data_IF_762834529476
#
_entry.id   IF_762834529476
#
_cell.length_a   1.000
_cell.length_b   1.000
_cell.length_c   1.000
_cell.angle_alpha   90.00
_cell.angle_beta   90.00
_cell.angle_gamma   90.00
#
_symmetry.space_group_name_H-M   'P 1'
#
loop_
_entity.id
_entity.type
_entity.pdbx_description
1 polymer ?
#
# COMPACT_ATOMS: atom_id res chain seq x y z
N UNK A 1 -2.60 27.86 2.06
CA UNK A 1 -1.29 28.28 1.22
C UNK A 1 -1.54 27.14 -0.20
N UNK A 2 -2.18 28.02 -0.96
CA UNK A 2 -2.58 27.07 -2.41
C UNK A 2 -2.01 25.59 -3.36
N UNK A 3 -1.50 24.82 -2.38
CA UNK A 3 -0.97 23.82 -2.98
C UNK A 3 -1.92 23.01 -3.58
N UNK A 4 -3.46 22.19 -2.71
CA UNK A 4 -3.85 21.42 -2.88
C UNK A 4 -4.93 21.92 -4.18
N UNK A 5 -4.83 23.40 -4.44
CA UNK A 5 -5.54 24.42 -4.96
C UNK A 5 -4.80 24.07 -6.43
N UNK A 6 -4.01 24.18 -6.49
CA UNK A 6 -2.74 24.43 -7.75
C UNK A 6 -3.44 23.02 -8.26
N UNK A 7 -2.83 21.89 -7.91
CA UNK A 7 -2.78 20.44 -7.90
C UNK A 7 -4.31 20.35 -8.14
N UNK A 8 -6.01 20.90 -7.68
CA UNK A 8 -6.80 20.54 -8.26
C UNK A 8 -7.18 20.99 -9.75
N UNK A 9 -6.78 22.50 -10.09
CA UNK A 9 -6.66 23.10 -10.90
C UNK A 9 -6.14 22.34 -12.52
N UNK A 10 -5.12 21.82 -11.91
CA UNK A 10 -3.71 21.21 -13.02
C UNK A 10 -4.89 19.86 -13.53
N UNK A 11 -5.21 18.89 -12.70
CA UNK A 11 -6.41 17.92 -12.70
C UNK A 11 -7.88 18.54 -13.24
N UNK A 12 -8.29 19.53 -13.18
CA UNK A 12 -9.41 19.74 -14.02
C UNK A 12 -9.00 20.46 -15.37
N UNK A 13 -7.86 21.30 -15.95
CA UNK A 13 -7.33 21.54 -16.90
C UNK A 13 -6.96 20.43 -17.76
N UNK A 14 -6.92 19.11 -16.93
CA UNK A 14 -6.64 18.26 -17.67
C UNK A 14 -7.96 17.10 -18.44
N UNK A 15 -9.01 17.74 -17.27
CA UNK A 15 -10.06 16.86 -17.69
C UNK A 15 -10.97 17.81 -19.06
N UNK A 16 -10.53 19.42 -18.74
CA UNK A 16 -11.22 20.06 -19.89
C UNK A 16 -10.65 20.17 -21.22
N UNK A 17 -9.23 19.80 -21.04
CA UNK A 17 -8.25 19.66 -21.87
C UNK A 17 -8.98 18.31 -23.22
N UNK A 18 -9.20 17.27 -22.29
CA UNK A 18 -9.51 15.68 -22.55
C UNK A 18 -11.18 15.34 -23.18
N UNK A 19 -11.81 16.46 -23.34
CA UNK A 19 -12.70 16.59 -22.97
C UNK A 19 -13.87 15.90 -23.92
N UNK A 20 -12.93 15.50 -25.11
CA UNK A 20 -13.37 14.97 -26.74
C UNK A 20 -13.56 14.15 -27.10
N UNK A 21 -12.04 13.33 -26.73
CA UNK A 21 -11.83 12.23 -26.58
C UNK A 21 -11.11 11.51 -25.68
N UNK A 22 -11.17 11.38 -24.34
CA UNK A 22 -10.71 10.96 -22.96
C UNK A 22 -9.02 10.40 -22.87
N UNK A 23 -8.26 10.97 -23.77
CA UNK A 23 -6.66 10.66 -23.89
C UNK A 23 -6.12 10.65 -22.65
N UNK A 24 -6.41 10.90 -21.60
CA UNK A 24 -5.41 10.86 -20.25
C UNK A 24 -6.52 10.24 -18.96
N UNK A 25 -6.64 9.20 -18.79
CA UNK A 25 -6.63 9.21 -17.24
C UNK A 25 -5.81 9.83 -16.35
N UNK A 26 -6.53 9.75 -15.41
CA UNK A 26 -6.14 10.65 -14.08
C UNK A 26 -6.58 9.52 -12.84
N UNK A 27 -5.15 9.59 -12.53
CA UNK A 27 -5.16 8.75 -11.03
C UNK A 27 -4.83 9.78 -9.52
N UNK A 28 -5.42 10.35 -8.92
CA UNK A 28 -5.14 10.39 -7.58
C UNK A 28 -5.12 10.34 -6.47
N UNK A 29 -3.80 10.24 -5.43
CA UNK A 29 -4.00 9.98 -4.04
C UNK A 29 -4.38 10.88 -3.44
N UNK A 30 -5.54 10.86 -2.84
CA UNK A 30 -5.99 12.03 -2.37
C UNK A 30 -5.94 11.80 -0.35
N UNK A 31 -4.62 12.39 0.03
CA UNK A 31 -4.44 11.87 1.36
C UNK A 31 -5.05 12.73 2.64
N UNK A 32 -6.17 13.79 2.04
CA UNK A 32 -6.53 14.59 2.60
C UNK A 32 -8.19 14.46 2.67
N UNK A 33 -8.52 13.64 1.66
CA UNK A 33 -9.90 13.57 1.26
C UNK A 33 -10.59 15.00 0.55
N UNK A 34 -9.72 16.28 -0.02
CA UNK A 34 -10.49 17.43 -0.43
C UNK A 34 -11.00 17.02 -1.80
N UNK A 35 -10.17 16.01 -2.47
CA UNK A 35 -10.32 15.72 -4.43
C UNK A 35 -11.69 14.89 -4.23
N UNK A 36 -11.93 14.18 -3.55
CA UNK A 36 -13.24 12.72 -3.10
C UNK A 36 -14.25 13.65 -2.68
N UNK A 37 -14.39 14.40 -1.29
CA UNK A 37 -14.93 14.98 -0.15
C UNK A 37 -15.59 16.69 -0.33
N UNK A 38 -16.44 17.15 -0.76
CA UNK A 38 -16.88 18.40 -1.02
C UNK A 38 -16.59 18.97 0.93
N UNK A 39 -16.41 20.10 0.90
CA UNK A 39 -16.23 20.70 2.12
C UNK A 39 -17.31 21.76 2.74
N UNK A 40 -18.29 21.42 3.49
CA UNK A 40 -19.38 22.30 4.22
C UNK A 40 -18.83 23.36 4.47
N UNK A 41 -17.72 23.94 5.14
CA UNK A 41 -17.05 24.95 6.21
C UNK A 41 -17.05 25.75 5.03
N UNK A 42 -16.55 25.71 4.02
CA UNK A 42 -15.67 26.52 3.11
C UNK A 42 -17.15 26.71 1.98
N UNK A 43 -17.79 25.81 1.75
CA UNK A 43 -18.80 25.69 0.50
C UNK A 43 -18.30 25.54 -0.67
N UNK A 44 -16.91 24.22 -0.59
CA UNK A 44 -15.99 24.22 -1.32
C UNK A 44 -16.49 22.32 -1.93
N UNK A 45 -17.16 22.89 -3.22
CA UNK A 45 -17.40 21.66 -4.24
C UNK A 45 -15.69 21.11 -4.60
N UNK A 46 -15.77 19.63 -4.46
CA UNK A 46 -14.95 18.98 -5.06
C UNK A 46 -14.64 18.45 -6.30
N UNK A 47 -13.58 18.08 -6.45
CA UNK A 47 -12.95 17.83 -8.03
C UNK A 47 -14.13 16.77 -8.40
N UNK A 48 -13.76 15.77 -7.77
CA UNK A 48 -14.90 14.73 -7.66
C UNK A 48 -16.71 15.36 -8.02
N UNK A 49 -17.02 16.01 -7.08
CA UNK A 49 -18.69 16.56 -7.30
C UNK A 49 -18.43 17.30 -8.13
N UNK A 50 -17.53 18.07 -9.18
CA UNK A 50 -17.74 18.59 -9.84
C UNK A 50 -17.24 17.91 -11.55
N UNK A 51 -16.91 17.27 -11.48
CA UNK A 51 -17.09 16.31 -12.36
C UNK A 51 -17.11 14.43 -12.22
N UNK A 52 -18.61 14.69 -11.75
CA UNK A 52 -19.26 13.07 -11.37
C UNK A 52 -19.19 12.18 -12.57
N UNK A 53 -19.42 12.90 -13.67
CA UNK A 53 -19.83 11.90 -14.49
C UNK A 53 -18.54 10.90 -15.57
N UNK A 54 -17.13 11.71 -14.62
CA UNK A 54 -15.97 11.62 -15.09
C UNK A 54 -14.59 11.07 -13.89
N UNK A 55 -15.46 10.52 -12.94
CA UNK A 55 -14.64 10.66 -11.63
C UNK A 55 -14.90 9.64 -10.80
N UNK A 56 -14.81 8.40 -10.52
CA UNK A 56 -14.71 7.81 -9.77
C UNK A 56 -13.82 7.21 -8.57
N UNK A 57 -14.54 7.13 -7.29
CA UNK A 57 -13.87 7.35 -5.93
C UNK A 57 -13.97 6.46 -5.33
N UNK A 58 -12.53 5.07 -5.02
CA UNK A 58 -12.56 4.28 -4.28
C UNK A 58 -11.86 4.99 -2.95
N UNK A 59 -12.48 3.99 -1.57
CA UNK A 59 -11.98 4.23 -0.54
C UNK A 59 -11.91 2.88 0.74
N UNK A 60 -11.09 2.97 1.63
CA UNK A 60 -11.37 2.20 2.68
C UNK A 60 -12.42 1.89 3.22
N UNK A 61 -13.18 3.68 4.06
CA UNK A 61 -14.72 3.51 4.61
C UNK A 61 -14.99 4.24 3.66
N UNK A 62 -16.52 3.84 3.57
CA UNK A 62 -17.09 4.92 2.52
C UNK A 62 -18.24 5.62 3.93
N UNK A 63 -17.82 7.51 2.62
CA UNK A 63 -17.86 8.31 3.35
C UNK A 63 -19.16 8.67 3.66
N UNK A 64 -20.18 9.43 4.57
CA UNK A 64 -21.85 10.09 4.08
C UNK A 64 -21.69 11.10 2.91
N UNK A 65 -22.48 10.40 1.93
CA UNK A 65 -22.60 11.62 0.61
C UNK A 65 -21.41 11.50 -0.31
N UNK A 66 -20.46 10.78 -0.11
CA UNK A 66 -19.33 10.54 -1.47
C UNK A 66 -19.73 9.42 -1.64
N UNK A 67 -20.35 8.53 -2.87
CA UNK A 67 -20.29 7.23 -2.90
C UNK A 67 -18.92 6.53 -3.79
N UNK A 68 -18.63 5.50 -3.23
CA UNK A 68 -17.02 5.12 -3.39
C UNK A 68 -17.03 3.42 -3.46
N UNK A 69 -16.88 3.18 -4.21
CA UNK A 69 -16.12 1.91 -4.77
C UNK A 69 -15.16 1.43 -3.10
N UNK A 70 -14.69 0.44 -3.23
CA UNK A 70 -13.91 -0.27 -2.13
C UNK A 70 -12.90 -0.55 -2.26
N UNK A 71 -11.96 0.19 -1.80
CA UNK A 71 -10.83 0.03 -1.89
C UNK A 71 -10.05 -0.98 -0.43
N UNK A 72 -10.55 -2.20 -0.15
CA UNK A 72 -9.83 -3.28 0.49
C UNK A 72 -9.19 -4.38 -0.03
N UNK A 73 -8.28 -4.54 1.10
CA UNK A 73 -7.36 -5.69 0.43
C UNK A 73 -7.37 -7.09 1.14
N UNK A 74 -7.15 -8.52 0.34
CA UNK A 74 -7.40 -9.73 0.54
C UNK A 74 -6.07 -9.63 1.62
N UNK A 75 -6.44 -9.86 2.99
CA UNK A 75 -5.14 -9.86 3.65
C UNK A 75 -4.76 -11.79 3.52
N UNK A 76 -5.13 -12.58 2.78
CA UNK A 76 -4.91 -13.69 3.13
C UNK A 76 -4.05 -14.22 1.95
N UNK A 77 -4.54 -13.32 0.66
CA UNK A 77 -3.43 -13.24 -0.78
C UNK A 77 -2.58 -12.09 -0.50
N UNK A 78 -1.89 -11.62 0.00
CA UNK A 78 -0.94 -10.54 0.03
C UNK A 78 -0.19 -10.18 1.40
N UNK A 79 0.24 -11.87 1.72
CA UNK A 79 0.66 -11.56 3.47
C UNK A 79 1.81 -11.12 4.04
N UNK A 80 2.73 -10.67 2.73
CA UNK A 80 3.71 -10.03 2.97
C UNK A 80 3.82 -8.50 3.31
N UNK A 81 2.56 -7.94 2.51
CA UNK A 81 1.89 -6.46 2.24
C UNK A 81 1.11 -6.31 4.10
N UNK A 82 0.44 -7.33 4.08
CA UNK A 82 -0.51 -6.90 5.30
C UNK A 82 -0.19 -7.67 6.20
N UNK A 83 0.05 -7.97 6.24
CA UNK A 83 1.40 -7.98 8.04
C UNK A 83 1.82 -6.75 8.24
N UNK A 84 2.81 -6.25 7.63
CA UNK A 84 3.17 -4.89 8.02
C UNK A 84 2.70 -3.83 7.82
N UNK A 85 1.24 -3.98 7.48
CA UNK A 85 -0.22 -2.96 7.19
C UNK A 85 -0.55 -2.87 9.07
N UNK A 86 -0.99 -4.60 9.13
CA UNK A 86 -1.41 -4.56 10.58
C UNK A 86 -0.50 -4.24 11.61
N UNK A 87 0.68 -4.54 11.10
CA UNK A 87 1.83 -3.56 12.53
C UNK A 87 2.07 -2.22 12.38
N UNK A 88 2.03 -1.84 11.57
CA UNK A 88 1.90 -0.22 11.89
C UNK A 88 0.08 -0.09 12.37
N UNK A 89 -1.01 -0.61 11.84
CA UNK A 89 -2.05 -0.37 12.77
C UNK A 89 -2.07 -0.52 14.04
N UNK A 90 -1.01 -1.75 14.56
CA UNK A 90 -1.31 -1.86 15.49
C UNK A 90 -0.10 -1.28 16.71
N UNK A 91 0.65 -0.55 15.96
CA UNK A 91 1.91 0.50 16.38
C UNK A 91 0.93 1.89 16.72
N UNK A 92 0.50 2.52 15.52
CA UNK A 92 -1.04 3.65 15.75
C UNK A 92 -1.48 3.80 16.91
N UNK A 93 -1.86 2.52 17.21
CA UNK A 93 -3.30 2.14 17.90
C UNK A 93 -2.54 2.28 19.69
N UNK A 94 -1.15 2.19 19.60
CA UNK A 94 -0.05 1.92 20.63
C UNK A 94 -0.37 0.41 21.40
N UNK A 95 -0.62 -0.47 20.62
CA UNK A 95 -0.38 -1.55 20.78
C UNK A 95 0.62 -2.47 20.59
N UNK A 96 1.55 -1.94 20.05
CA UNK A 96 2.53 -2.63 19.53
C UNK A 96 3.90 -2.84 20.86
N UNK A 97 3.34 -3.29 21.82
CA UNK A 97 4.39 -4.06 22.65
C UNK A 97 4.38 -5.89 23.08
N UNK A 98 5.78 -6.33 23.55
CA UNK A 98 6.11 -7.45 23.91
C UNK A 98 5.81 -8.50 22.47
N UNK A 99 5.13 -9.26 23.12
CA UNK A 99 4.85 -10.23 21.64
C UNK A 99 3.91 -9.76 20.40
N UNK A 100 3.16 -8.34 20.94
CA UNK A 100 2.27 -8.27 19.94
C UNK A 100 3.72 -7.12 18.93
N UNK A 101 4.75 -6.52 19.66
CA UNK A 101 5.79 -5.95 18.92
C UNK A 101 6.81 -7.26 18.03
N UNK A 102 6.99 -8.03 18.81
CA UNK A 102 7.71 -9.26 17.69
C UNK A 102 6.88 -9.36 16.17
N UNK A 103 5.42 -10.16 16.94
CA UNK A 103 4.50 -10.00 15.23
C UNK A 103 4.63 -8.94 14.84
N UNK A 104 4.22 -7.64 15.14
CA UNK A 104 4.50 -6.99 14.14
C UNK A 104 5.38 -6.89 13.09
N UNK A 105 6.71 -6.95 13.60
CA UNK A 105 7.73 -6.56 13.16
C UNK A 105 8.25 -8.14 12.13
N UNK A 106 7.63 -8.90 11.91
CA UNK A 106 7.97 -10.13 11.10
C UNK A 106 7.96 -9.57 9.54
N UNK A 107 9.02 -10.27 8.77
CA UNK A 107 8.64 -9.88 7.57
C UNK A 107 8.33 -11.77 6.77
N UNK A 108 7.00 -11.57 6.40
CA UNK A 108 5.90 -12.79 5.82
C UNK A 108 6.74 -13.04 4.11
N UNK A 109 6.96 -13.86 3.75
CA UNK A 109 7.26 -14.12 2.10
C UNK A 109 5.83 -13.71 1.30
N UNK A 110 6.69 -13.44 0.48
CA UNK A 110 5.29 -12.98 -0.80
C UNK A 110 5.15 -14.46 -1.36
N UNK A 111 3.63 -14.77 -2.06
CA UNK A 111 2.82 -16.03 -1.93
C UNK A 111 3.82 -16.40 -3.63
N UNK A 112 3.72 -15.47 -4.58
CA UNK A 112 4.43 -15.97 -5.86
C UNK A 112 5.44 -16.31 -5.65
N UNK A 113 6.41 -15.67 -4.99
CA UNK A 113 8.20 -16.52 -4.78
C UNK A 113 8.00 -17.24 -4.03
N UNK A 114 7.37 -17.64 -3.00
CA UNK A 114 7.28 -18.56 -2.03
C UNK A 114 7.13 -20.24 -3.22
N UNK A 115 6.13 -19.78 -4.28
CA UNK A 115 5.33 -21.22 -4.66
C UNK A 115 6.61 -21.57 -5.83
N UNK A 116 7.48 -20.51 -6.29
CA UNK A 116 8.63 -20.04 -6.74
C UNK A 116 9.87 -21.30 -6.78
N UNK A 117 9.95 -21.09 -5.42
CA UNK A 117 11.06 -22.04 -4.71
C UNK A 117 11.43 -23.18 -4.46
N UNK A 118 12.51 -23.82 -4.85
CA UNK A 118 12.60 -25.44 -4.71
C UNK A 118 11.89 -26.16 -3.88
N UNK A 119 11.76 -27.11 -4.38
CA UNK A 119 10.47 -28.08 -3.15
C UNK A 119 11.15 -28.35 -1.71
N UNK A 120 12.13 -28.58 -1.83
CA UNK A 120 12.97 -28.99 -0.24
C UNK A 120 13.64 -27.49 0.41
N UNK A 121 13.02 -26.64 0.23
CA UNK A 121 12.83 -25.02 0.53
C UNK A 121 11.09 -24.19 0.61
N UNK A 122 10.70 -24.88 0.05
CA UNK A 122 9.17 -24.35 0.56
C UNK A 122 8.79 -24.36 1.46
N UNK A 123 8.71 -25.25 2.36
CA UNK A 123 8.19 -26.00 3.45
C UNK A 123 8.36 -24.60 4.67
N UNK A 124 9.21 -24.18 4.87
CA UNK A 124 9.16 -22.79 6.27
C UNK A 124 8.98 -21.85 5.61
N UNK A 125 8.61 -21.37 4.40
CA UNK A 125 7.88 -19.95 3.97
C UNK A 125 6.45 -20.37 4.26
N UNK A 126 5.84 -21.52 3.25
CA UNK A 126 4.62 -21.90 3.34
C UNK A 126 4.36 -22.26 4.63
N UNK A 127 4.74 -22.72 5.53
CA UNK A 127 4.23 -22.61 6.90
C UNK A 127 4.02 -21.30 7.37
N UNK A 128 4.73 -20.31 7.58
CA UNK A 128 5.01 -18.87 8.18
C UNK A 128 3.58 -18.38 7.67
N UNK A 129 3.01 -18.98 5.99
CA UNK A 129 1.87 -18.33 5.67
C UNK A 129 0.45 -18.88 6.34
N UNK A 130 0.53 -19.81 6.73
CA UNK A 130 -0.27 -20.41 7.03
C UNK A 130 -0.93 -20.26 8.41
N UNK A 131 0.58 -20.34 8.92
CA UNK A 131 0.38 -19.72 10.56
C UNK A 131 -0.21 -18.25 10.32
N UNK A 132 0.22 -17.44 9.35
CA UNK A 132 -0.96 -16.37 9.32
C UNK A 132 -2.46 -16.22 9.22
N UNK A 133 -2.24 -17.30 8.10
CA UNK A 133 -3.82 -17.50 7.74
C UNK A 133 -4.69 -17.65 9.04
N UNK A 134 -4.43 -19.00 9.60
CA UNK A 134 -4.81 -18.75 11.00
C UNK A 134 -5.09 -17.76 12.12
N UNK A 135 -4.49 -16.90 12.33
CA UNK A 135 -4.19 -15.72 13.16
C UNK A 135 -5.82 -14.88 11.99
N UNK A 136 -5.52 -14.99 10.98
CA UNK A 136 -6.86 -13.92 10.43
C UNK A 136 -8.09 -14.44 10.82
N UNK A 137 -7.95 -15.77 10.53
CA UNK A 137 -9.56 -16.53 10.68
C UNK A 137 -9.35 -16.54 12.12
N UNK A 138 -8.88 -16.52 13.17
CA UNK A 138 -9.27 -16.68 14.27
C UNK A 138 -9.35 -15.55 14.97
N UNK A 139 -9.23 -14.69 14.53
CA UNK A 139 -9.49 -12.75 14.06
C UNK A 139 -11.02 -12.71 13.42
N UNK A 140 -11.45 -13.68 12.66
CA UNK A 140 -12.64 -13.41 12.11
C UNK A 140 -12.61 -13.05 10.90
N UNK A 141 -11.60 -13.16 9.88
CA UNK A 141 -11.70 -12.13 8.90
C UNK A 141 -11.89 -13.13 7.68
N UNK A 142 -13.09 -12.93 7.11
CA UNK A 142 -13.94 -13.80 6.38
C UNK A 142 -12.90 -14.22 4.86
N UNK A 143 -12.91 -15.62 4.45
CA UNK A 143 -12.23 -15.81 3.24
C UNK A 143 -13.08 -16.89 3.02
N UNK A 144 -12.23 -16.73 1.47
CA UNK A 144 -12.47 -17.69 0.27
C UNK A 144 -11.89 -18.68 0.30
N UNK A 145 -12.05 -19.83 0.65
CA UNK A 145 -10.96 -21.22 0.88
C UNK A 145 -10.64 -21.74 -0.64
N UNK A 146 -11.98 -21.58 -1.77
CA UNK A 146 -11.64 -21.30 -2.88
C UNK A 146 -10.69 -21.00 -3.77
N UNK A 147 -10.89 -19.92 -3.52
CA UNK A 147 -9.60 -18.69 -3.70
C UNK A 147 -8.22 -19.26 -3.49
N UNK A 148 -8.43 -19.28 -2.06
CA UNK A 148 -6.81 -19.47 -1.22
C UNK A 148 -6.27 -21.07 -2.16
N UNK A 149 -7.06 -22.09 -2.00
CA UNK A 149 -6.79 -23.16 -2.54
C UNK A 149 -5.81 -23.13 -4.32
N UNK A 150 -6.33 -22.05 -5.06
CA UNK A 150 -6.03 -22.30 -6.22
C UNK A 150 -4.98 -21.17 -5.89
N UNK A 151 -4.33 -20.55 -5.19
CA UNK A 151 -2.87 -19.77 -4.95
C UNK A 151 -1.79 -21.36 -4.77
N UNK A 152 -2.30 -22.19 -4.28
CA UNK A 152 -1.20 -23.46 -4.12
C UNK A 152 -0.13 -23.51 -3.17
N UNK A 153 -0.74 -22.63 -2.27
CA UNK A 153 0.16 -22.53 -1.04
C UNK A 153 0.12 -23.46 0.12
N UNK A 154 1.38 -24.69 -0.32
CA UNK A 154 1.03 -26.10 -0.11
C UNK A 154 2.33 -26.75 -0.21
N UNK A 155 2.52 -27.11 1.36
CA UNK A 155 4.26 -27.86 1.52
C UNK A 155 4.32 -28.82 0.61
N UNK A 156 5.09 -29.08 -0.32
CA UNK A 156 4.95 -30.21 -1.28
C UNK A 156 4.46 -31.50 -0.86
N UNK A 157 4.11 -32.20 0.09
CA UNK A 157 3.88 -32.82 0.22
C UNK A 157 2.33 -32.89 1.36
N UNK A 158 1.89 -31.85 1.69
CA UNK A 158 0.89 -31.31 2.35
C UNK A 158 -0.53 -31.10 1.45
N UNK A 159 -1.41 -30.89 2.32
CA UNK A 159 -2.99 -30.16 1.57
C UNK A 159 -2.90 -29.56 1.45
N UNK A 160 -3.79 -28.80 1.02
CA UNK A 160 -3.97 -27.36 1.31
C UNK A 160 -4.58 -26.94 2.42
N UNK A 161 -3.73 -25.99 3.11
CA UNK A 161 -3.74 -25.37 4.88
C UNK A 161 -3.41 -26.61 5.91
N UNK A 162 -2.42 -27.54 5.01
CA UNK A 162 -1.86 -28.54 6.27
C UNK A 162 -0.31 -27.80 6.35
N UNK A 163 -0.37 -27.76 7.56
CA UNK A 163 1.63 -27.39 7.43
C UNK A 163 2.60 -28.42 7.67
N UNK A 164 1.70 -29.51 7.18
CA UNK A 164 2.70 -30.66 7.44
C UNK A 164 3.66 -31.13 8.85
N UNK A 165 2.98 -30.77 9.58
CA UNK A 165 3.73 -31.80 10.95
C UNK A 165 4.31 -32.93 10.91
N UNK A 166 4.81 -33.39 11.44
CA UNK A 166 5.67 -35.21 11.43
C UNK A 166 4.22 -35.98 12.13
N UNK A 167 3.60 -36.95 12.01
CA UNK A 167 2.46 -37.81 12.79
C UNK A 167 2.73 -37.58 14.27
N UNK A 168 4.10 -38.54 14.24
CA UNK A 168 4.20 -38.80 15.96
C UNK A 168 4.44 -37.59 16.98
N UNK A 169 4.86 -36.40 16.22
CA UNK A 169 4.92 -35.06 16.97
C UNK A 169 3.12 -34.44 17.26
N UNK A 170 2.51 -34.95 16.28
CA UNK A 170 1.10 -34.70 16.22
C UNK A 170 0.65 -35.42 17.39
N UNK A 171 0.91 -36.72 17.48
CA UNK A 171 -0.12 -37.23 18.28
C UNK A 171 0.32 -37.64 19.51
N UNK A 172 1.53 -37.01 19.78
CA UNK A 172 2.07 -36.42 20.79
C UNK A 172 1.74 -34.69 21.57
N UNK A 173 1.39 -33.93 20.82
CA UNK A 173 0.68 -32.68 20.84
C UNK A 173 -0.94 -32.84 21.32
N UNK A 174 -1.58 -34.21 20.48
CA UNK A 174 -3.03 -34.43 20.48
C UNK A 174 -3.48 -34.82 22.20
N UNK A 175 -2.07 -35.80 22.25
CA UNK A 175 -2.39 -36.60 23.41
C UNK A 175 -2.29 -36.16 24.67
N UNK A 176 -0.85 -35.09 24.75
CA UNK A 176 -1.39 -34.21 25.57
C UNK A 176 -2.46 -32.92 25.78
N UNK A 177 -2.51 -32.51 25.08
CA UNK A 177 -3.41 -31.39 25.31
C UNK A 177 -4.80 -31.34 25.68
N UNK A 178 -5.24 -32.59 24.52
CA UNK A 178 -7.10 -33.15 24.47
C UNK A 178 -6.86 -34.31 24.53
N UNK A 179 -6.01 -35.55 25.05
CA UNK A 179 -5.99 -36.27 25.55
C UNK A 179 -6.74 -37.22 24.27
N UNK A 180 -6.63 -36.93 23.27
CA UNK A 180 -7.22 -37.72 21.90
C UNK A 180 -6.31 -37.94 21.00
N UNK A 181 -6.23 -38.77 19.85
CA UNK A 181 -5.65 -39.06 19.07
C UNK A 181 -5.48 -37.97 18.05
N UNK A 182 -4.59 -37.80 17.30
CA UNK A 182 -4.31 -36.46 15.90
C UNK A 182 -5.52 -37.04 15.07
N UNK A 183 -6.05 -35.91 14.91
CA UNK A 183 -7.75 -36.01 13.31
C UNK A 183 -6.67 -35.86 12.81
N UNK A 184 -7.49 -36.17 11.20
CA UNK A 184 -7.03 -36.27 10.21
C UNK A 184 -6.13 -34.84 9.33
N UNK A 185 -5.16 -34.74 8.65
CA UNK A 185 -4.33 -33.25 8.57
C UNK A 185 -5.34 -32.23 8.07
N UNK A 186 -4.97 -31.06 8.68
CA UNK A 186 -5.80 -29.98 8.64
C UNK A 186 -6.31 -30.26 6.59
N UNK A 187 -7.36 -29.66 6.36
CA UNK A 187 -7.83 -29.13 4.84
C UNK A 187 -8.90 -27.97 5.10
N UNK A 188 -9.14 -27.25 5.34
CA UNK A 188 -9.52 -26.10 6.05
C UNK A 188 -9.17 -24.96 7.25
N UNK A 189 -9.53 -23.82 6.56
CA UNK A 189 -8.79 -22.76 7.82
C UNK A 189 -9.55 -23.63 9.20
N UNK A 190 -10.83 -23.85 9.73
CA UNK A 190 -11.29 -24.60 10.50
C UNK A 190 -10.32 -25.51 11.43
N UNK A 191 -9.98 -26.42 10.64
CA UNK A 191 -9.23 -27.77 10.64
C UNK A 191 -8.02 -27.02 11.10
N UNK A 192 -7.23 -25.81 10.55
CA UNK A 192 -5.70 -25.72 10.22
C UNK A 192 -5.80 -24.66 12.23
N UNK A 193 -6.89 -23.65 11.87
CA UNK A 193 -6.90 -23.10 13.61
C UNK A 193 -7.00 -24.46 14.60
N UNK A 194 -7.89 -25.43 14.60
CA UNK A 194 -7.82 -26.40 15.15
C UNK A 194 -6.09 -26.97 15.64
N UNK A 195 -6.20 -27.31 14.43
CA UNK A 195 -4.67 -27.98 14.91
C UNK A 195 -3.22 -26.81 15.18
N UNK A 196 -3.41 -25.46 15.23
CA UNK A 196 -2.60 -24.93 15.45
C UNK A 196 -2.78 -24.50 17.36
N UNK A 197 -3.90 -24.25 17.52
CA UNK A 197 -3.92 -24.15 19.06
C UNK A 197 -3.42 -25.33 19.91
N UNK A 198 -3.53 -26.57 19.33
CA UNK A 198 -2.82 -27.76 20.04
C UNK A 198 -1.21 -27.79 19.72
N UNK A 199 -0.41 -27.37 18.98
CA UNK A 199 0.56 -27.25 18.80
C UNK A 199 1.55 -26.25 19.36
N UNK A 200 0.43 -24.73 19.63
CA UNK A 200 0.88 -23.59 20.28
C UNK A 200 0.92 -23.93 21.92
N UNK A 201 -0.26 -24.77 22.47
CA UNK A 201 -0.20 -25.06 23.79
C UNK A 201 0.63 -26.08 24.13
N UNK A 202 0.72 -27.18 23.34
CA UNK A 202 1.85 -28.56 23.31
C UNK A 202 3.06 -27.96 23.39
N UNK A 203 3.54 -26.61 22.90
CA UNK A 203 4.75 -25.88 22.66
C UNK A 203 4.96 -25.30 24.93
N UNK A 204 3.75 -24.85 24.99
CA UNK A 204 3.73 -24.31 26.02
C UNK A 204 4.26 -25.12 27.41
N UNK A 205 3.59 -25.85 27.08
CA UNK A 205 3.42 -27.44 28.05
C UNK A 205 4.76 -28.22 28.11
N UNK A 206 5.32 -28.33 27.01
CA UNK A 206 6.05 -29.44 26.86
C UNK A 206 7.87 -28.70 25.91
N UNK A 207 7.99 -27.25 26.48
CA UNK A 207 9.13 -26.64 25.52
C UNK A 207 10.48 -27.52 25.09
N UNK A 208 11.24 -28.59 26.03
CA UNK A 208 11.99 -29.30 25.74
C UNK A 208 11.82 -30.54 24.91
N UNK A 209 10.30 -30.58 24.26
CA UNK A 209 10.33 -31.51 23.35
C UNK A 209 10.96 -31.88 22.76
N UNK A 210 11.38 -33.18 22.04
CA UNK A 210 12.45 -33.58 20.94
C UNK A 210 12.23 -33.10 19.62
N UNK A 211 10.78 -32.67 19.42
CA UNK A 211 10.53 -32.07 17.89
C UNK A 211 10.67 -30.65 18.19
N UNK A 212 11.17 -29.85 19.22
CA UNK A 212 11.25 -28.48 19.21
C UNK A 212 12.28 -28.15 19.24
N UNK A 213 13.61 -28.95 19.86
CA UNK A 213 14.89 -28.69 20.09
C UNK A 213 15.84 -29.02 18.77
N UNK A 214 16.57 -28.87 18.92
CA UNK A 214 17.93 -28.83 17.23
C UNK A 214 17.51 -30.27 17.22
N UNK A 215 17.50 -30.91 15.66
CA UNK A 215 17.26 -31.50 15.22
C UNK A 215 18.88 -32.58 14.90
N UNK A 216 19.02 -33.51 15.23
CA UNK A 216 20.87 -34.19 15.51
C UNK A 216 21.29 -34.31 13.79
N UNK A 217 20.51 -34.19 12.17
CA UNK A 217 20.43 -34.18 11.28
C UNK A 217 20.81 -32.62 10.35
N UNK A 218 20.03 -31.89 11.65
CA UNK A 218 20.18 -30.63 10.31
C UNK A 218 20.45 -29.23 11.40
N UNK A 219 20.75 -29.55 12.59
CA UNK A 219 21.16 -28.51 13.38
C UNK A 219 19.75 -27.29 13.67
N UNK A 220 18.95 -27.21 12.97
CA UNK A 220 17.59 -26.64 13.06
C UNK A 220 16.87 -27.13 13.77
N UNK A 221 15.52 -26.16 14.57
CA UNK A 221 14.64 -26.30 15.29
C UNK A 221 13.64 -26.06 14.13
N UNK A 222 12.45 -26.75 14.57
CA UNK A 222 11.44 -26.75 13.79
C UNK A 222 10.46 -25.40 13.26
N UNK A 223 10.73 -24.81 14.78
CA UNK A 223 10.43 -23.08 14.80
C UNK A 223 11.47 -22.14 14.80
N UNK A 224 11.38 -20.77 13.87
CA UNK A 224 12.52 -20.17 13.94
C UNK A 224 11.60 -19.08 15.21
N UNK A 225 12.38 -18.04 15.10
CA UNK A 225 12.16 -16.86 16.09
C UNK A 225 10.86 -16.51 15.27
N UNK A 226 10.34 -16.38 14.21
CA UNK A 226 9.13 -15.58 13.66
C UNK A 226 8.12 -16.91 13.63
N UNK A 227 8.37 -17.60 13.24
CA UNK A 227 7.77 -18.96 13.42
C UNK A 227 6.98 -19.30 15.05
N UNK A 228 7.86 -18.92 15.86
CA UNK A 228 7.17 -18.88 17.50
C UNK A 228 6.59 -16.95 17.85
N UNK A 229 7.28 -16.37 17.27
CA UNK A 229 6.31 -14.98 16.92
C UNK A 229 4.77 -15.12 16.49
N UNK A 230 4.69 -15.79 15.76
CA UNK A 230 3.35 -15.81 14.68
C UNK A 230 2.80 -16.71 15.97
N UNK A 231 3.15 -17.90 16.40
CA UNK A 231 2.21 -18.60 17.13
C UNK A 231 1.91 -18.17 18.76
N UNK A 232 3.14 -17.68 19.18
CA UNK A 232 2.94 -16.76 20.40
C UNK A 232 1.56 -15.67 20.07
N UNK A 233 1.88 -15.13 19.03
CA UNK A 233 0.70 -13.99 18.17
C UNK A 233 -0.76 -14.89 18.53
N UNK A 234 -0.92 -15.45 18.01
CA UNK A 234 -1.87 -16.77 17.76
C UNK A 234 -2.34 -17.12 18.75
N UNK A 235 -1.79 -17.84 19.78
CA UNK A 235 -2.20 -18.30 20.89
C UNK A 235 -1.71 -18.03 22.02
N UNK A 236 -1.46 -16.39 22.46
CA UNK A 236 -0.55 -16.27 23.73
C UNK A 236 -1.14 -17.33 24.88
N UNK A 237 -0.36 -16.99 25.81
CA UNK A 237 -0.52 -17.03 27.00
C UNK A 237 -2.03 -17.17 27.90
N UNK A 238 -2.39 -17.47 28.98
CA UNK A 238 -3.63 -16.91 29.51
C UNK A 238 -3.48 -15.56 29.64
N UNK A 239 -4.52 -15.48 29.46
CA UNK A 239 -4.53 -13.27 30.08
C UNK A 239 -4.23 -12.69 28.48
N UNK A 240 -4.00 -12.66 27.61
CA UNK A 240 -3.55 -12.26 26.99
C UNK A 240 -4.48 -12.28 25.55
N UNK A 241 -4.51 -11.10 24.92
CA UNK A 241 -5.68 -10.77 23.82
C UNK A 241 -5.21 -11.66 22.28
N UNK A 242 -4.06 -11.57 21.85
CA UNK A 242 -3.83 -12.32 20.44
C UNK A 242 -4.38 -11.91 19.09
N UNK A 243 -4.87 -12.87 18.24
CA UNK A 243 -5.74 -12.59 17.30
C UNK A 243 -7.09 -11.00 17.26
N UNK A 244 -7.48 -11.28 18.77
CA UNK A 244 -8.93 -10.16 19.17
C UNK A 244 -8.11 -8.79 18.86
N UNK A 245 -6.36 -9.02 19.01
CA UNK A 245 -6.33 -7.36 18.56
C UNK A 245 -6.37 -6.91 17.38
N UNK A 246 -6.27 -7.24 16.58
CA UNK A 246 -6.65 -7.49 14.62
C UNK A 246 -7.92 -7.25 14.21
N UNK A 247 -8.97 -7.50 15.36
CA UNK A 247 -10.85 -7.56 14.89
C UNK A 247 -10.61 -6.30 14.65
N UNK A 248 -10.84 -4.98 14.65
CA UNK A 248 -10.89 -3.91 14.93
C UNK A 248 -10.67 -3.43 13.15
N UNK A 249 -9.21 -4.17 13.09
CA UNK A 249 -8.84 -3.82 10.98
C UNK A 249 -9.25 -4.57 10.37
N UNK A 250 -10.49 -5.58 10.34
CA UNK A 250 -11.19 -6.14 9.19
C UNK A 250 -11.90 -5.68 8.27
N UNK A 251 -11.98 -4.32 8.94
CA UNK A 251 -13.08 -3.42 7.70
C UNK A 251 -12.29 -2.82 6.64
N UNK A 252 -10.93 -3.30 6.73
CA UNK A 252 -9.90 -3.00 5.47
C UNK A 252 -9.64 -3.97 4.51
N UNK A 253 -10.64 -5.70 5.12
CA UNK A 253 -10.36 -6.79 4.70
C UNK A 253 -11.83 -7.16 3.68
N UNK A 254 -11.60 -7.51 2.40
CA UNK A 254 -12.66 -8.20 1.78
C UNK A 254 -12.16 -9.95 0.99
N UNK A 255 -12.91 -10.75 1.19
CA UNK A 255 -12.16 -12.13 0.65
C UNK A 255 -12.42 -11.51 -1.18
N UNK A 256 -13.01 -10.75 -1.52
CA UNK A 256 -12.83 -10.59 -2.74
C UNK A 256 -12.57 -9.37 -3.48
N UNK A 257 -11.49 -8.86 -2.78
CA UNK A 257 -10.45 -7.80 -2.94
C UNK A 257 -9.78 -8.38 -4.14
N UNK A 258 -8.89 -7.27 -4.64
CA UNK A 258 -8.47 -7.49 -5.70
C UNK A 258 -8.79 -7.23 -7.14
N UNK A 259 -9.99 -7.17 -7.12
CA UNK A 259 -10.55 -6.72 -8.61
C UNK A 259 -10.87 -5.21 -9.24
N UNK A 260 -10.20 -4.61 -7.93
CA UNK A 260 -10.48 -2.95 -7.79
C UNK A 260 -8.90 -2.39 -8.95
N UNK A 261 -8.05 -3.31 -8.60
CA UNK A 261 -6.92 -2.99 -9.72
C UNK A 261 -6.68 -2.80 -11.04
N UNK A 262 -7.23 -4.39 -11.61
CA UNK A 262 -7.89 -4.21 -12.80
C UNK A 262 -9.04 -3.09 -13.30
N UNK A 263 -9.59 -3.03 -12.53
CA UNK A 263 -10.84 -2.16 -12.86
C UNK A 263 -10.44 -0.85 -12.66
N UNK A 264 -9.38 -0.15 -11.79
CA UNK A 264 -8.80 1.18 -11.83
C UNK A 264 -8.01 0.95 -13.06
N UNK A 265 -7.48 0.22 -13.73
CA UNK A 265 -6.71 0.34 -14.92
C UNK A 265 -7.44 0.47 -15.69
N UNK A 266 -8.61 -0.28 -16.08
CA UNK A 266 -9.38 -0.23 -17.09
C UNK A 266 -10.25 1.13 -16.90
N UNK A 267 -10.63 1.89 -16.10
CA UNK A 267 -10.99 3.11 -15.83
C UNK A 267 -9.99 4.19 -16.41
N UNK A 268 -8.81 4.16 -16.32
CA UNK A 268 -7.53 5.01 -16.38
C UNK A 268 -7.39 4.96 -17.93
N UNK A 269 -7.79 3.53 -18.57
CA UNK A 269 -7.96 3.57 -20.43
C UNK A 269 -9.13 3.86 -20.84
N UNK A 270 -10.13 4.28 -20.47
CA UNK A 270 -11.07 4.55 -20.55
C UNK A 270 -10.81 6.20 -20.42
N UNK A 271 -10.01 7.02 -20.10
CA UNK A 271 -9.93 8.39 -20.04
C UNK A 271 -10.38 8.91 -18.38
N UNK A 272 -10.95 7.82 -17.37
CA UNK A 272 -11.71 8.53 -16.33
C UNK A 272 -10.56 9.42 -15.26
N UNK A 273 -11.61 9.90 -14.62
CA UNK A 273 -10.35 10.06 -13.05
C UNK A 273 -11.08 9.17 -11.80
N UNK A 274 -9.75 8.65 -11.30
CA UNK A 274 -9.59 7.33 -10.31
C UNK A 274 -9.48 8.03 -9.36
N UNK A 275 -10.00 8.63 -8.03
CA UNK A 275 -9.63 9.04 -7.03
C UNK A 275 -9.62 8.31 -5.80
N UNK A 276 -8.32 7.84 -5.39
CA UNK A 276 -8.35 7.13 -3.63
C UNK A 276 -8.15 7.52 -2.46
N UNK A 277 -9.72 8.15 -1.81
CA UNK A 277 -10.02 8.45 -0.97
C UNK A 277 -9.34 7.51 0.45
N UNK A 278 -7.74 8.71 0.78
CA UNK A 278 -6.50 8.06 1.78
C UNK A 278 -7.25 8.61 3.23
N UNK A 279 -7.85 9.87 3.39
CA UNK A 279 -8.07 10.25 4.38
C UNK A 279 -8.19 10.17 5.38
N UNK A 280 -8.44 9.16 5.83
CA UNK A 280 -8.49 8.18 7.58
C UNK A 280 -7.51 7.05 7.60
N UNK A 281 -6.82 6.78 6.24
CA UNK A 281 -5.56 6.02 6.18
C UNK A 281 -4.15 6.14 6.96
N UNK A 282 -3.76 5.38 7.34
CA UNK A 282 -2.64 5.40 8.34
C UNK A 282 -1.32 5.74 7.06
N UNK A 283 0.03 5.92 7.30
CA UNK A 283 1.10 6.57 6.45
C UNK A 283 1.43 4.93 5.78
N UNK A 284 1.39 4.04 6.47
CA UNK A 284 1.77 2.91 5.83
C UNK A 284 0.86 2.33 4.70
N UNK A 285 -0.66 2.61 5.26
CA UNK A 285 -1.81 2.08 4.02
C UNK A 285 -1.65 3.15 2.87
N UNK A 286 -1.55 4.30 3.23
CA UNK A 286 -0.82 5.51 2.00
C UNK A 286 -0.20 5.17 1.06
N UNK A 287 1.44 4.68 1.94
CA UNK A 287 2.32 4.25 0.94
C UNK A 287 2.39 2.80 0.03
N UNK A 288 1.63 2.05 0.68
CA UNK A 288 1.15 0.46 -0.05
C UNK A 288 -0.15 1.22 -0.77
N UNK A 289 -0.81 1.78 -1.04
CA UNK A 289 -1.65 2.06 -2.16
C UNK A 289 -0.64 2.70 -3.62
N UNK A 290 -0.43 3.59 -2.92
CA UNK A 290 0.49 4.34 -3.91
C UNK A 290 1.42 3.78 -4.95
N UNK A 291 2.58 3.04 -3.85
CA UNK A 291 2.86 1.83 -4.63
C UNK A 291 2.61 0.83 -5.35
N UNK A 292 1.16 0.22 -4.70
CA UNK A 292 1.10 -0.84 -5.74
C UNK A 292 0.43 -0.56 -6.66
N UNK A 293 -0.57 1.03 -6.86
CA UNK A 293 -1.26 1.08 -8.40
C UNK A 293 -0.34 1.77 -9.12
N UNK A 294 0.98 2.64 -8.29
CA UNK A 294 1.47 2.77 -9.32
C UNK A 294 2.44 1.75 -10.05
N UNK A 295 2.94 0.71 -9.32
CA UNK A 295 3.76 -0.40 -9.89
C UNK A 295 2.67 -1.07 -11.43
N UNK A 296 1.08 -1.35 -10.64
CA UNK A 296 0.15 -1.49 -11.66
C UNK A 296 0.17 -1.06 -12.77
N UNK A 297 0.11 0.60 -12.78
CA UNK A 297 -0.43 1.59 -14.22
C UNK A 297 1.32 1.24 -14.88
N UNK A 298 2.32 1.25 -13.85
CA UNK A 298 3.33 1.49 -14.80
C UNK A 298 3.48 0.01 -15.66
N UNK A 299 3.37 -0.89 -14.88
CA UNK A 299 3.11 -2.20 -15.96
C UNK A 299 3.08 -2.37 -16.98
N UNK A 300 1.11 -1.92 -16.90
CA UNK A 300 0.25 -1.89 -17.76
C UNK A 300 0.39 -1.17 -19.02
N UNK A 301 0.84 0.68 -18.83
CA UNK A 301 1.53 1.61 -19.70
C UNK A 301 2.78 0.71 -20.57
N UNK A 302 3.98 0.01 -19.94
CA UNK A 302 4.95 -0.76 -20.22
C UNK A 302 4.41 -1.61 -21.12
N UNK A 303 3.47 -2.77 -21.12
CA UNK A 303 2.89 -4.23 -21.85
C UNK A 303 2.31 -3.23 -23.02
N UNK A 304 1.42 -2.41 -22.88
CA UNK A 304 0.78 -1.52 -24.28
C UNK A 304 1.79 -1.17 -24.83
N UNK A 305 3.09 -0.82 -24.15
CA UNK A 305 4.38 -0.24 -25.18
C UNK A 305 4.78 -0.92 -25.81
N UNK A 306 4.97 -2.05 -25.27
CA UNK A 306 5.47 -3.44 -26.21
C UNK A 306 4.70 -4.12 -26.83
N UNK A 307 3.21 -3.76 -26.95
CA UNK A 307 2.45 -4.63 -27.79
C UNK A 307 1.59 -3.65 -29.07
N UNK A 308 2.84 -1.86 -29.05
CA UNK A 308 1.85 -1.20 -29.73
C UNK A 308 0.89 -0.85 -29.54
N UNK A 309 0.08 -1.18 -28.40
CA UNK A 309 -0.82 -0.97 -27.97
C UNK A 309 -0.91 0.83 -27.06
N UNK A 310 -0.05 1.28 -27.17
CA UNK A 310 0.06 2.96 -26.44
C UNK A 310 -1.20 3.69 -26.98
N UNK A 311 -0.98 4.35 -28.90
CA UNK A 311 -1.27 4.73 -29.13
C UNK A 311 -1.75 6.65 -28.29
N UNK A 312 -2.60 6.95 -28.21
CA UNK A 312 -3.04 8.35 -27.71
C UNK A 312 -3.15 8.52 -26.21
N UNK A 313 -3.26 7.14 -25.56
CA UNK A 313 -3.58 6.68 -24.38
C UNK A 313 -2.77 7.16 -23.15
N UNK A 314 -2.74 7.88 -22.36
CA UNK A 314 -1.94 8.58 -21.19
C UNK A 314 -2.49 8.58 -19.97
N UNK A 315 -1.91 8.71 -18.90
CA UNK A 315 -1.77 8.24 -17.45
C UNK A 315 -1.06 9.10 -16.70
N UNK A 316 -1.95 9.71 -16.12
CA UNK A 316 -1.21 11.33 -15.40
C UNK A 316 -1.40 10.63 -13.46
N UNK A 317 -0.48 10.63 -12.69
CA UNK A 317 -0.63 10.49 -11.30
C UNK A 317 -0.23 11.19 -10.99
N UNK A 318 -0.87 11.89 -9.44
CA UNK A 318 -1.13 13.36 -8.22
C UNK A 318 -0.66 12.67 -6.94
N UNK A 319 0.23 12.81 -6.82
CA UNK A 319 0.70 12.90 -5.15
C UNK A 319 0.61 13.82 -4.27
N UNK A 320 0.12 13.81 -3.06
CA UNK A 320 -0.16 14.99 -2.46
C UNK A 320 0.88 14.59 -1.48
N UNK A 321 1.32 15.87 -0.86
CA UNK A 321 2.56 15.57 0.49
C UNK A 321 3.77 14.17 0.17
N UNK A 322 3.78 14.73 -1.03
CA UNK A 322 5.24 13.91 -1.70
C UNK A 322 6.47 13.17 -1.06
N UNK A 323 6.93 14.30 0.14
CA UNK A 323 8.04 13.62 0.95
C UNK A 323 7.62 12.77 1.75
N UNK A 324 6.50 12.41 1.92
CA UNK A 324 6.05 10.39 2.63
C UNK A 324 6.45 9.88 1.35
N UNK A 325 6.53 10.06 0.11
CA UNK A 325 6.53 9.05 -0.66
C UNK A 325 8.04 8.64 -1.32
N UNK A 326 8.70 10.20 -1.53
CA UNK A 326 10.02 10.62 -2.16
C UNK A 326 11.02 10.94 -1.30
N UNK A 327 11.57 10.20 0.14
CA UNK A 327 12.72 10.77 0.66
C UNK A 327 13.76 11.03 -0.33
N UNK A 328 14.67 11.65 1.05
CA UNK A 328 15.92 11.80 0.44
C UNK A 328 16.82 10.74 -0.02
N UNK A 329 17.03 10.12 0.98
CA UNK A 329 17.93 8.75 1.20
C UNK A 329 17.76 7.43 0.63
N UNK A 330 16.31 7.31 -0.40
CA UNK A 330 15.76 6.28 -0.72
C UNK A 330 17.06 6.04 -1.81
N UNK A 331 18.04 5.08 -1.45
CA UNK A 331 19.26 4.77 -2.29
C UNK A 331 18.45 3.67 -2.92
N UNK A 332 17.64 2.48 -3.05
CA UNK A 332 16.89 1.77 -3.40
C UNK A 332 16.61 2.41 -5.17
N UNK A 333 17.41 2.28 -6.38
CA UNK A 333 17.12 2.28 -7.54
C UNK A 333 16.29 1.68 -8.47
N UNK A 334 15.17 1.01 -7.15
CA UNK A 334 14.44 -0.20 -8.20
C UNK A 334 12.83 0.29 -7.52
N UNK A 335 13.07 1.72 -7.18
CA UNK A 335 11.80 2.29 -6.21
C UNK A 335 10.98 2.61 -7.89
N UNK A 336 9.79 2.39 -7.92
CA UNK A 336 9.19 2.57 -9.41
C UNK A 336 8.94 3.73 -9.83
N UNK A 337 9.08 4.90 -8.51
CA UNK A 337 9.20 6.02 -8.77
C UNK A 337 9.99 6.94 -9.46
N UNK A 338 11.37 6.46 -9.01
CA UNK A 338 12.98 6.97 -9.65
C UNK A 338 12.33 6.00 -11.25
N UNK A 339 12.16 5.18 -11.40
CA UNK A 339 11.91 4.79 -13.15
C UNK A 339 10.82 5.60 -14.00
N UNK A 340 9.52 6.11 -13.09
CA UNK A 340 8.67 7.00 -13.51
C UNK A 340 9.33 8.28 -13.86
N UNK A 341 9.98 8.76 -13.00
CA UNK A 341 10.60 9.66 -13.25
C UNK A 341 11.24 9.98 -14.98
N UNK A 342 12.50 8.66 -14.83
CA UNK A 342 13.65 8.57 -15.86
C UNK A 342 12.48 7.90 -17.32
N UNK A 343 11.94 7.36 -17.31
CA UNK A 343 11.28 6.45 -17.89
C UNK A 343 9.77 6.93 -18.11
N UNK A 344 8.98 7.22 -17.69
CA UNK A 344 7.40 7.75 -17.41
C UNK A 344 7.02 7.97 -18.92
N UNK A 345 7.96 9.12 -19.67
CA UNK A 345 7.50 10.19 -20.43
C UNK A 345 7.71 8.79 -22.10
N UNK A 346 8.33 8.02 -21.90
CA UNK A 346 7.97 6.83 -22.80
C UNK A 346 7.06 5.50 -22.95
N UNK A 347 6.61 5.79 -21.38
CA UNK A 347 5.48 5.09 -21.47
C UNK A 347 3.80 5.66 -21.30
N UNK A 348 4.06 7.26 -22.18
CA UNK A 348 2.88 8.42 -21.45
C UNK A 348 2.20 8.48 -20.39
N UNK A 349 3.33 8.01 -19.08
CA UNK A 349 2.65 8.41 -18.35
C UNK A 349 3.57 9.70 -17.38
N UNK A 350 2.92 10.32 -16.94
CA UNK A 350 2.72 11.69 -16.50
C UNK A 350 2.65 11.92 -14.70
N UNK A 351 3.27 12.31 -13.92
CA UNK A 351 3.39 12.55 -12.37
C UNK A 351 3.28 14.35 -12.28
N UNK A 352 2.44 14.33 -11.42
CA UNK A 352 2.33 16.01 -10.50
C UNK A 352 2.60 15.21 -8.68
N UNK A 353 3.08 16.07 -8.50
CA UNK A 353 3.74 15.35 -7.32
C UNK A 353 3.74 17.28 -6.23
N UNK A 354 3.09 17.68 -5.21
CA UNK A 354 3.04 18.42 -4.18
C UNK A 354 3.94 18.53 -2.89
N UNK A 355 4.97 19.47 -2.80
CA UNK A 355 5.85 19.41 -1.07
C UNK A 355 5.70 20.85 -0.53
N UNK A 356 5.88 20.59 0.96
CA UNK A 356 5.79 21.86 1.68
C UNK A 356 7.46 22.34 1.33
N UNK A 357 8.13 21.37 1.42
CA UNK A 357 10.04 21.25 1.57
C UNK A 357 10.39 20.80 0.73
N UNK A 358 10.61 21.52 -0.75
CA UNK A 358 11.55 20.92 -1.72
C UNK A 358 13.05 19.74 -1.13
N UNK A 359 13.62 20.42 0.37
CA UNK A 359 14.52 19.56 0.71
C UNK A 359 14.31 18.34 1.13
N UNK A 360 12.74 18.17 1.08
CA UNK A 360 12.54 16.62 1.62
C UNK A 360 12.06 15.81 0.59
N UNK A 361 12.19 15.98 -0.62
CA UNK A 361 12.38 15.05 -1.96
C UNK A 361 13.39 14.82 -2.62
N UNK A 362 13.70 13.83 -3.12
CA UNK A 362 14.68 13.34 -3.63
C UNK A 362 15.21 13.80 -4.53
N UNK A 363 17.10 14.24 -4.82
CA UNK A 363 16.86 15.33 -5.45
C UNK A 363 17.27 15.08 -7.10
N UNK A 364 17.11 13.45 -7.48
CA UNK A 364 16.98 12.83 -8.84
C UNK A 364 15.95 13.38 -9.13
N UNK A 365 14.86 13.02 -8.73
CA UNK A 365 13.25 13.12 -8.77
C UNK A 365 12.93 14.76 -9.34
N UNK A 366 13.87 15.90 -8.33
CA UNK A 366 13.24 17.17 -8.71
C UNK A 366 14.41 17.70 -9.65
N UNK A 367 15.51 16.79 -10.35
CA UNK A 367 15.91 17.27 -11.05
C UNK A 367 15.67 16.93 -12.54
N UNK A 368 14.82 15.72 -12.40
CA UNK A 368 14.03 15.42 -13.70
C UNK A 368 12.57 16.31 -13.94
N UNK A 369 12.33 17.23 -12.83
CA UNK A 369 11.08 17.58 -13.27
C UNK A 369 11.08 19.03 -14.04
N UNK A 370 10.12 19.09 -14.97
CA UNK A 370 10.10 19.99 -15.74
C UNK A 370 9.44 21.55 -15.81
N UNK A 371 8.44 20.86 -15.10
CA UNK A 371 7.40 22.18 -14.51
C UNK A 371 7.43 21.93 -13.04
N UNK A 372 7.31 23.37 -12.55
CA UNK A 372 7.64 24.13 -11.24
C UNK A 372 6.56 25.29 -10.96
N UNK A 373 5.81 24.85 -9.81
CA UNK A 373 4.48 25.91 -9.24
C UNK A 373 5.00 26.26 -8.29
N UNK A 374 5.94 27.33 -7.58
CA UNK A 374 6.51 27.68 -7.09
C UNK A 374 5.89 28.87 -5.95
N UNK A 375 5.00 28.52 -4.79
CA UNK A 375 4.59 29.73 -4.19
C UNK A 375 5.53 30.03 -3.12
N UNK A 376 4.76 30.22 -1.74
CA UNK A 376 5.51 30.81 -0.63
C UNK A 376 6.76 29.64 0.01
N UNK A 377 7.98 29.46 0.33
CA UNK A 377 8.44 28.59 1.06
C UNK A 377 9.25 29.72 2.10
N UNK A 378 8.96 29.10 3.41
CA UNK A 378 8.97 29.93 4.46
C UNK A 378 10.12 30.02 5.26
N UNK A 379 11.25 28.93 4.78
CA UNK A 379 13.15 28.80 4.94
C UNK A 379 13.75 29.09 3.81
N UNK A 380 14.75 29.31 4.13
CA UNK A 380 16.21 29.91 3.21
C UNK A 380 16.82 28.89 3.19
N UNK A 381 16.72 27.88 3.67
CA UNK A 381 17.43 26.90 3.39
C UNK A 381 16.96 25.84 2.30
N UNK A 382 15.05 26.39 2.02
CA UNK A 382 14.22 25.30 1.29
C UNK A 382 14.55 26.11 0.01
N UNK A 383 14.76 27.74 0.04
CA UNK A 383 14.35 28.27 -1.17
C UNK A 383 15.87 27.85 -1.89
N UNK A 384 17.03 28.12 -1.18
CA UNK A 384 18.37 27.52 -1.77
C UNK A 384 18.33 25.84 -2.26
N UNK A 385 17.63 25.20 -1.62
CA UNK A 385 17.62 23.71 -2.06
C UNK A 385 16.64 23.85 -3.51
N UNK A 386 15.91 24.10 -3.49
CA UNK A 386 15.18 24.63 -4.60
C UNK A 386 16.27 25.18 -6.21
N UNK A 387 16.76 26.31 -5.31
CA UNK A 387 17.52 27.09 -6.43
C UNK A 387 18.93 26.29 -7.08
N UNK A 388 19.43 25.29 -6.02
CA UNK A 388 20.53 24.29 -6.40
C UNK A 388 20.20 23.02 -7.30
N UNK A 389 18.57 22.79 -7.54
CA UNK A 389 18.24 21.78 -8.41
C UNK A 389 17.61 22.37 -9.21
N UNK A 390 17.15 23.82 -9.62
CA UNK A 390 16.73 24.19 -10.75
C UNK A 390 17.30 25.72 -10.86
N UNK A 391 18.26 25.96 -11.59
CA UNK A 391 18.97 27.20 -11.88
C UNK A 391 18.27 28.61 -11.93
N UNK A 392 16.98 28.15 -12.77
CA UNK A 392 16.36 29.20 -13.22
C UNK A 392 15.35 30.06 -11.92
N UNK A 393 15.70 29.24 -10.64
CA UNK A 393 15.10 29.73 -9.58
C UNK A 393 16.11 30.92 -8.86
N UNK A 394 17.21 31.01 -9.01
CA UNK A 394 18.71 31.45 -8.67
C UNK A 394 18.21 32.93 -8.54
N UNK A 395 18.53 33.83 -7.88
CA UNK A 395 18.58 35.21 -7.59
C UNK A 395 17.02 35.62 -7.70
N UNK A 396 16.22 34.99 -7.21
CA UNK A 396 14.72 35.32 -6.75
C UNK A 396 13.85 34.28 -5.55
N UNK A 397 15.00 33.68 -5.17
CA UNK A 397 14.25 33.29 -3.30
C UNK A 397 14.25 34.13 -2.79
N UNK A 398 14.71 35.70 -2.81
CA UNK A 398 14.00 36.43 -1.76
C UNK A 398 12.67 37.00 -1.68
N UNK A 399 12.94 36.61 -3.16
CA UNK A 399 10.91 37.17 -3.41
C UNK A 399 9.86 35.92 -3.04
N UNK A 400 10.79 34.74 -3.09
CA UNK A 400 9.83 33.41 -2.45
C UNK A 400 9.78 33.46 -1.41
N UNK A 401 10.20 33.97 -0.64
CA UNK A 401 10.51 34.10 0.94
C UNK A 401 9.46 35.50 1.03
N UNK A 402 9.35 36.41 0.35
CA UNK A 402 8.29 37.29 1.57
C UNK A 402 7.26 36.91 0.48
N UNK A 403 6.83 36.36 -0.67
CA UNK A 403 5.57 36.68 -1.28
C UNK A 403 4.42 35.25 -0.31
N UNK A 404 3.27 35.94 0.29
CA UNK A 404 2.67 35.09 1.50
C UNK A 404 1.29 35.25 0.67
N UNK A 405 1.07 35.89 -0.58
CA UNK A 405 0.02 36.06 -1.33
C UNK A 405 -0.18 34.95 -1.75
N UNK A 406 -2.11 34.12 -1.42
CA UNK A 406 -2.19 32.64 -1.72
C UNK A 406 -2.72 33.26 -2.90
N UNK A 407 -2.53 31.70 -3.82
CA UNK A 407 -2.34 31.47 -5.36
C UNK A 407 -1.08 32.54 -6.08
N UNK A 408 -0.38 33.25 -5.47
CA UNK A 408 0.51 34.17 -6.45
C UNK A 408 2.10 32.55 -6.10
N UNK A 409 2.13 32.39 -7.40
CA UNK A 409 3.11 31.47 -7.76
C UNK A 409 4.47 31.93 -8.58
N UNK A 410 5.30 31.45 -8.78
CA UNK A 410 6.42 31.24 -9.65
C UNK A 410 6.21 29.68 -10.78
N UNK A 411 5.79 30.26 -11.79
CA UNK A 411 5.87 29.14 -12.72
C UNK A 411 6.71 29.03 -13.78
N UNK A 412 7.37 27.78 -13.95
CA UNK A 412 8.36 27.48 -15.04
C UNK A 412 8.13 26.02 -15.47
N UNK A 413 7.83 26.05 -16.51
CA UNK A 413 7.21 25.10 -17.55
C UNK A 413 8.45 24.82 -18.41
N UNK A 414 8.62 23.70 -19.44
CA UNK A 414 9.49 23.26 -19.76
C UNK A 414 9.61 24.39 -21.19
N UNK A 415 8.24 24.86 -21.53
CA UNK A 415 8.34 25.87 -22.80
C UNK A 415 8.89 27.35 -22.50
N UNK A 416 8.95 27.29 -20.97
CA UNK A 416 9.38 28.98 -20.66
C UNK A 416 10.74 29.16 -20.45
N UNK A 417 11.84 29.89 -20.82
CA UNK A 417 12.98 30.29 -20.51
C UNK A 417 13.35 31.02 -19.27
N UNK A 418 12.34 31.39 -18.81
CA UNK A 418 11.83 32.44 -17.62
C UNK A 418 11.01 32.17 -16.52
N UNK A 419 11.21 32.31 -15.55
CA UNK A 419 10.17 32.01 -14.16
C UNK A 419 9.26 33.20 -14.26
N UNK A 420 8.24 32.95 -15.12
CA UNK A 420 6.86 33.84 -14.77
C UNK A 420 5.95 33.50 -13.57
N UNK A 421 5.97 34.70 -13.20
CA UNK A 421 4.85 35.18 -11.73
C UNK A 421 3.83 34.58 -12.72
N UNK A 422 2.99 34.25 -11.81
CA UNK A 422 1.36 33.72 -11.81
C UNK A 422 0.52 33.73 -10.69
N UNK A 423 -0.69 34.39 -10.76
CA UNK A 423 -1.68 34.46 -9.85
C UNK A 423 -2.58 33.27 -10.93
N UNK A 424 -2.56 31.72 -9.15
CA UNK A 424 -3.52 30.91 -9.50
C UNK A 424 -4.73 31.26 -9.10
N UNK A 425 -5.78 31.15 -9.41
CA UNK A 425 -7.22 31.27 -9.19
C UNK A 425 -7.85 30.05 -8.04
N UNK A 426 -8.22 30.74 -7.14
CA UNK A 426 -9.58 29.54 -6.05
C UNK A 426 -9.73 28.68 -7.70
N UNK A 427 -9.69 27.52 -6.99
CA UNK A 427 -10.43 26.16 -7.60
C UNK A 427 -12.06 26.41 -7.31
N UNK A 428 -12.71 26.71 -8.44
CA UNK A 428 -14.15 26.95 -7.85
C UNK A 428 -14.78 25.84 -9.24
N UNK A 429 -15.92 25.11 -8.59
CA UNK A 429 -16.33 24.00 -9.40
C UNK A 429 -17.42 24.69 -10.25
N UNK A 430 -17.46 25.84 -11.02
CA UNK A 430 -18.75 26.08 -11.86
C UNK A 430 -19.38 24.90 -12.62
N UNK A 431 -20.57 25.09 -12.59
CA UNK A 431 -21.76 24.20 -13.05
C UNK A 431 -21.58 24.51 -14.54
#
# INVERSE_FOLDING_TARGET
>A
LGKSNVVKILAQAMLNATQSDSSVGQLIFDINGEYANDNPQDGNRSLRSANAARCEVYALTERQGTPSRSLRLNFYEQPESTLEILGGMLAQDNRASGYVASFASIRLPDIASTIGLPRNEQTRPVRKILFYWAILHKAGYDADERRLRNLRVQVPSGNAFDPHFAADMREAAFQVVRKEAAPAAPNSLDSLVAELEVIAEFRRLDPQHSSFTKTAKSGRTLFDSDDSALLDFFSPGPGRSGPTLIRPYRIFHSPQAGAFVDEILKLLDEGRTVILDLGNATDQIRRYFSDMLSKAVFSHQETKFVENKLYDSFVQLYFEEAHNLFPPESRDLTDVYARFAKEGAKFHIGMVYSTQSPSTINKELLAQTENFFVGHLSSVDETRSLSRVQVAFAGIENDILKAKTPGYMRMLTLSHRFVVPTQVLKFEATQ
#
